data_IF_473176910684
#
_entry.id   IF_473176910684
#
_cell.length_a   1.000
_cell.length_b   1.000
_cell.length_c   1.000
_cell.angle_alpha   90.00
_cell.angle_beta   90.00
_cell.angle_gamma   90.00
#
_symmetry.space_group_name_H-M   'P 1'
#
loop_
_entity.id
_entity.type
_entity.pdbx_description
1 polymer ?
#
# COMPACT_ATOMS: atom_id res chain seq x y z
N UNK A 1 14.30 1.10 -7.73
CA UNK A 1 15.42 0.08 -7.27
C UNK A 1 14.80 -0.85 -7.99
N UNK A 2 15.66 -2.30 -9.03
CA UNK A 2 15.52 -3.08 -9.74
C UNK A 2 15.38 -4.23 -9.25
N UNK A 3 14.75 -5.67 -8.82
CA UNK A 3 15.04 -6.31 -8.67
C UNK A 3 14.79 -7.20 -9.51
N UNK A 4 16.18 -8.26 -10.00
CA UNK A 4 15.76 -9.15 -11.51
C UNK A 4 16.17 -10.77 -10.82
N UNK A 5 14.82 -11.50 -11.32
CA UNK A 5 14.94 -13.09 -10.75
C UNK A 5 15.20 -13.65 -12.41
N UNK A 6 16.19 -14.41 -12.11
CA UNK A 6 16.52 -15.36 -13.65
C UNK A 6 16.31 -16.72 -13.29
N UNK A 7 15.88 -17.51 -13.90
CA UNK A 7 15.92 -18.95 -13.82
C UNK A 7 15.16 -19.24 -12.67
N UNK A 8 14.97 -20.52 -12.24
CA UNK A 8 14.61 -21.48 -11.18
C UNK A 8 13.22 -21.77 -11.31
N UNK A 9 12.67 -22.72 -9.72
CA UNK A 9 11.39 -22.87 -9.79
C UNK A 9 10.62 -22.37 -8.82
N UNK A 10 9.80 -22.09 -8.32
CA UNK A 10 9.25 -21.63 -7.53
C UNK A 10 7.43 -22.10 -6.87
N UNK A 11 7.47 -23.48 -6.68
CA UNK A 11 6.24 -24.32 -6.45
C UNK A 11 5.95 -24.74 -5.28
N UNK A 12 4.30 -24.98 -5.03
CA UNK A 12 3.79 -26.11 -4.14
C UNK A 12 3.67 -25.77 -2.61
N UNK A 13 3.68 -23.86 -2.80
CA UNK A 13 3.64 -23.66 -1.68
C UNK A 13 2.48 -23.15 -1.24
N UNK A 14 1.90 -22.83 0.18
CA UNK A 14 0.84 -22.18 0.77
C UNK A 14 0.54 -21.12 0.89
N UNK A 15 1.20 -20.06 -0.22
CA UNK A 15 0.78 -19.09 -0.12
C UNK A 15 1.05 -18.28 -1.61
N UNK A 16 1.46 -17.23 -1.97
CA UNK A 16 2.31 -16.44 -3.60
C UNK A 16 3.19 -17.24 -3.40
N UNK A 17 3.57 -17.47 -4.86
CA UNK A 17 4.91 -17.79 -5.14
C UNK A 17 5.94 -16.33 -5.25
N UNK A 18 5.41 -15.08 -5.86
CA UNK A 18 6.16 -14.12 -5.34
C UNK A 18 5.50 -13.10 -4.55
N UNK A 19 5.76 -12.45 -3.38
CA UNK A 19 5.07 -11.54 -2.58
C UNK A 19 5.92 -10.25 -3.01
N UNK A 20 5.77 -9.79 -2.87
CA UNK A 20 6.53 -7.85 -2.98
C UNK A 20 5.64 -7.85 -2.18
N UNK A 21 6.30 -6.86 -1.05
CA UNK A 21 5.86 -5.46 -0.01
C UNK A 21 7.14 -4.73 0.29
N UNK A 22 6.89 -4.23 -1.03
CA UNK A 22 8.18 -2.65 -0.76
C UNK A 22 7.13 -1.49 -0.60
N UNK A 23 7.89 -0.91 0.23
CA UNK A 23 6.85 0.99 0.69
C UNK A 23 7.83 1.60 -0.52
N UNK A 24 8.42 1.35 -1.24
CA UNK A 24 9.26 2.29 -1.83
C UNK A 24 8.98 1.36 -3.70
N UNK A 25 8.30 2.22 -4.76
CA UNK A 25 8.66 1.53 -6.37
C UNK A 25 9.85 0.60 -6.27
N UNK A 26 9.64 -0.81 -6.35
CA UNK A 26 10.42 -1.23 -7.10
C UNK A 26 10.17 -1.92 -8.38
N UNK A 27 10.96 -2.19 -9.43
CA UNK A 27 10.94 -2.68 -10.54
C UNK A 27 11.00 -4.18 -10.37
N UNK A 28 10.45 -4.65 -10.39
CA UNK A 28 10.59 -6.32 -10.57
C UNK A 28 10.67 -7.10 -11.97
N UNK A 29 11.77 -7.74 -12.35
CA UNK A 29 12.47 -8.58 -13.56
C UNK A 29 12.19 -9.82 -13.30
N UNK A 30 11.30 -10.79 -14.27
CA UNK A 30 11.05 -12.23 -13.89
C UNK A 30 11.60 -12.74 -14.90
N UNK A 31 12.69 -13.71 -15.70
CA UNK A 31 13.22 -14.09 -16.73
C UNK A 31 13.43 -15.68 -16.41
N UNK A 32 12.44 -16.39 -17.21
CA UNK A 32 13.09 -18.20 -17.31
C UNK A 32 12.49 -18.69 -16.17
N UNK A 33 11.63 -18.04 -15.28
CA UNK A 33 11.18 -18.97 -14.10
C UNK A 33 9.94 -19.77 -14.01
N UNK A 34 9.98 -21.04 -13.33
CA UNK A 34 8.14 -21.19 -13.76
C UNK A 34 7.94 -21.30 -12.25
N UNK A 35 7.18 -20.59 -12.32
CA UNK A 35 5.97 -20.30 -10.77
C UNK A 35 4.51 -20.61 -10.98
N UNK A 36 4.53 -22.21 -10.39
CA UNK A 36 3.47 -22.79 -10.30
C UNK A 36 3.04 -23.48 -9.28
N UNK A 37 1.48 -23.93 -8.90
CA UNK A 37 1.23 -24.84 -8.22
C UNK A 37 1.04 -24.54 -6.96
N UNK A 38 1.38 -22.76 -6.54
CA UNK A 38 0.88 -22.36 -5.36
C UNK A 38 -0.70 -21.97 -5.04
N UNK A 39 -0.63 -22.01 -3.93
CA UNK A 39 -2.40 -21.75 -3.33
C UNK A 39 -2.58 -20.80 -3.49
N UNK A 40 -1.74 -19.55 -3.52
CA UNK A 40 -2.02 -18.32 -3.76
C UNK A 40 -1.65 -17.78 -5.31
N UNK A 41 -1.39 -16.60 -5.23
CA UNK A 41 -1.17 -15.71 -6.90
C UNK A 41 0.43 -16.35 -7.06
N UNK A 42 0.80 -16.58 -8.32
CA UNK A 42 2.34 -17.08 -8.92
C UNK A 42 2.61 -15.42 -8.47
N UNK A 43 2.55 -14.26 -8.68
CA UNK A 43 3.19 -12.90 -8.60
C UNK A 43 2.30 -12.31 -8.00
N UNK A 44 2.54 -11.51 -6.75
CA UNK A 44 1.62 -10.96 -5.79
C UNK A 44 2.35 -9.55 -5.63
N UNK A 45 1.94 -8.41 -6.48
CA UNK A 45 2.66 -7.06 -6.23
C UNK A 45 1.67 -6.20 -5.76
N UNK A 46 1.92 -5.76 -4.18
CA UNK A 46 0.74 -5.18 -3.66
C UNK A 46 1.44 -3.52 -3.74
N UNK A 47 1.11 -2.58 -4.92
CA UNK A 47 1.52 -1.33 -4.67
C UNK A 47 0.71 -0.36 -4.14
N UNK A 48 0.32 -0.51 -2.83
CA UNK A 48 -0.82 0.07 -1.63
C UNK A 48 -0.40 1.59 -2.27
N UNK A 49 0.93 2.11 -2.19
CA UNK A 49 1.35 3.75 -2.64
C UNK A 49 0.63 3.62 -3.48
N UNK A 50 0.76 3.18 -4.97
CA UNK A 50 -0.19 3.88 -6.24
C UNK A 50 -1.38 4.10 -6.56
N UNK A 51 -1.84 3.02 -5.24
CA UNK A 51 -3.17 2.85 -4.53
C UNK A 51 -3.76 4.11 -4.10
N UNK A 52 -3.03 4.63 -2.97
CA UNK A 52 -3.48 5.83 -2.46
C UNK A 52 -3.31 7.40 -2.99
N UNK A 53 -2.33 7.19 -4.37
CA UNK A 53 -2.33 8.34 -5.28
C UNK A 53 -4.02 8.21 -6.41
N UNK A 54 -3.89 6.76 -6.49
CA UNK A 54 -5.49 6.67 -7.05
C UNK A 54 -6.66 7.59 -6.08
N UNK A 55 -6.79 6.88 -4.86
CA UNK A 55 -7.91 7.35 -3.92
C UNK A 55 -7.69 9.04 -3.70
N UNK A 56 -6.87 9.96 -4.27
CA UNK A 56 -6.39 11.83 -3.75
C UNK A 56 -5.59 11.37 -3.22
N UNK A 57 -4.86 11.07 -2.60
CA UNK A 57 -3.27 10.82 -1.97
C UNK A 57 -2.55 11.78 -2.93
N UNK A 58 -1.48 12.94 -2.78
CA UNK A 58 -0.74 13.59 -3.92
C UNK A 58 0.95 12.73 -3.87
N UNK A 59 1.15 13.04 -4.98
CA UNK A 59 2.27 11.77 -4.98
C UNK A 59 3.65 12.91 -4.41
N UNK A 60 3.39 13.86 -3.98
CA UNK A 60 4.86 14.07 -2.94
C UNK A 60 4.90 14.19 -2.21
N UNK A 61 3.42 13.58 -1.22
CA UNK A 61 3.24 13.09 0.04
C UNK A 61 4.11 12.02 0.71
N UNK A 62 4.92 12.84 1.98
CA UNK A 62 5.86 12.09 2.35
C UNK A 62 5.75 10.78 3.17
N UNK A 63 6.09 9.96 3.40
CA UNK A 63 6.00 8.87 3.85
C UNK A 63 5.79 8.85 5.56
N UNK A 64 6.65 9.98 5.78
CA UNK A 64 6.52 9.90 7.01
C UNK A 64 5.27 10.41 7.76
N UNK A 65 4.38 11.58 6.65
CA UNK A 65 2.98 12.05 7.42
C UNK A 65 1.93 10.88 6.91
N UNK A 66 2.43 9.75 5.78
CA UNK A 66 1.02 8.97 5.62
C UNK A 66 1.13 7.94 6.91
N UNK A 67 2.53 7.98 7.49
CA UNK A 67 2.56 7.26 8.75
C UNK A 67 1.76 7.64 10.43
N UNK A 68 2.02 8.89 9.73
CA UNK A 68 1.66 9.84 10.98
C UNK A 68 -0.02 9.94 11.15
N UNK A 69 -0.72 9.50 9.60
CA UNK A 69 -1.90 10.02 9.55
C UNK A 69 -2.05 8.46 9.93
N UNK A 70 -2.04 7.45 9.57
CA UNK A 70 -2.35 6.15 10.30
C UNK A 70 -2.30 5.99 11.63
N UNK A 71 -0.94 6.76 12.28
CA UNK A 71 -0.72 6.34 14.00
C UNK A 71 -2.09 7.24 14.59
N UNK A 72 -2.09 8.69 13.72
CA UNK A 72 -3.37 9.20 14.51
C UNK A 72 -4.80 8.48 14.13
N UNK A 73 -5.54 8.48 13.10
CA UNK A 73 -6.46 6.91 13.06
C UNK A 73 -6.86 6.19 13.90
N UNK A 74 -5.59 5.61 14.73
CA UNK A 74 -5.87 4.36 15.28
C UNK A 74 -5.54 4.64 16.51
N UNK A 75 -5.16 5.84 16.76
CA UNK A 75 -5.11 6.28 18.14
C UNK A 75 -6.75 7.23 18.70
N UNK A 76 -7.40 7.98 17.83
CA UNK A 76 -8.45 8.62 17.68
C UNK A 76 -10.07 7.55 17.69
N UNK A 77 -9.57 5.83 17.37
CA UNK A 77 -10.39 5.12 16.85
C UNK A 77 -11.85 6.01 15.72
N UNK A 78 -11.36 6.28 15.09
CA UNK A 78 -12.09 7.35 14.33
C UNK A 78 -13.25 6.08 12.91
N UNK A 79 -13.80 6.04 13.07
CA UNK A 79 -14.80 5.25 12.01
C UNK A 79 -15.33 5.76 11.48
N UNK A 80 -15.92 6.68 11.41
CA UNK A 80 -16.98 7.56 10.37
C UNK A 80 -15.97 8.57 9.08
N UNK A 81 -16.39 8.75 8.15
CA UNK A 81 -15.64 9.74 7.14
C UNK A 81 -15.60 10.71 7.79
N UNK A 82 -16.24 11.72 8.67
CA UNK A 82 -16.24 12.45 9.09
C UNK A 82 -15.33 12.92 10.24
N UNK A 83 -15.68 11.89 10.96
CA UNK A 83 -13.86 11.56 12.38
C UNK A 83 -12.88 11.23 11.46
N UNK A 84 -12.86 10.55 10.62
CA UNK A 84 -11.45 10.73 9.87
C UNK A 84 -10.73 11.74 9.66
N UNK A 85 -12.35 12.72 8.17
CA UNK A 85 -11.46 13.75 7.69
C UNK A 85 -11.06 15.04 9.40
N UNK A 86 -11.74 14.48 10.39
CA UNK A 86 -11.30 15.76 11.25
C UNK A 86 -9.80 15.32 12.31
N UNK A 87 -10.03 13.97 11.99
CA UNK A 87 -8.13 13.86 12.15
C UNK A 87 -7.26 13.85 11.50
N UNK A 88 -7.65 14.11 10.21
CA UNK A 88 -6.35 14.30 8.92
C UNK A 88 -6.68 16.02 8.88
N UNK A 89 -7.48 16.64 9.09
CA UNK A 89 -7.32 18.23 9.31
C UNK A 89 -7.04 18.74 10.25
N UNK A 90 -6.85 17.92 11.77
CA UNK A 90 -6.22 18.22 12.92
C UNK A 90 -4.49 18.17 12.66
N UNK A 91 -3.95 17.53 12.32
CA UNK A 91 -2.70 16.92 11.88
C UNK A 91 -2.31 17.58 10.32
N UNK A 92 -2.89 18.70 9.61
CA UNK A 92 -2.79 18.99 8.62
C UNK A 92 -2.33 18.09 7.39
N UNK A 93 -2.72 17.32 7.29
CA UNK A 93 -3.10 15.87 6.68
C UNK A 93 -3.63 16.19 5.36
N UNK A 94 -4.51 17.06 5.48
CA UNK A 94 -6.03 17.45 4.57
C UNK A 94 -5.05 18.23 3.33
N UNK A 95 -4.00 19.15 3.47
CA UNK A 95 -2.85 19.56 2.38
C UNK A 95 -2.42 18.69 1.50
N UNK A 96 -1.92 17.25 1.84
CA UNK A 96 -1.89 16.10 0.58
C UNK A 96 -3.24 15.44 -0.05
N UNK A 97 -4.16 15.73 0.48
CA UNK A 97 -5.60 15.85 -0.50
C UNK A 97 -5.40 16.07 -1.82
N UNK A 98 -5.93 15.62 -3.03
CA UNK A 98 -6.42 15.97 -4.19
C UNK A 98 -8.03 16.45 -3.84
N UNK A 99 -8.50 17.68 -4.55
CA UNK A 99 -9.53 17.75 -5.05
C UNK A 99 -10.65 16.27 -5.07
N UNK A 100 -11.43 16.04 -4.74
CA UNK A 100 -12.72 14.47 -4.99
C UNK A 100 -11.43 13.40 -4.33
N UNK A 101 -10.91 13.47 -3.50
CA UNK A 101 -10.34 12.47 -2.61
C UNK A 101 -11.17 11.76 -1.87
N UNK A 102 -10.97 10.30 -1.83
CA UNK A 102 -11.57 9.31 -1.37
C UNK A 102 -11.34 9.08 0.39
N UNK A 103 -11.71 9.54 1.04
CA UNK A 103 -11.13 9.52 2.54
C UNK A 103 -11.50 7.36 2.86
N UNK A 104 -12.69 7.13 2.71
CA UNK A 104 -12.82 5.50 3.07
C UNK A 104 -11.68 4.84 2.48
N UNK A 105 -11.31 5.24 0.91
CA UNK A 105 -10.35 4.35 0.38
C UNK A 105 -9.16 4.74 1.18
N UNK A 106 -8.63 6.09 0.84
CA UNK A 106 -7.51 6.30 1.99
C UNK A 106 -6.86 5.90 3.28
N UNK A 107 -8.22 5.85 3.80
CA UNK A 107 -7.70 5.32 5.43
C UNK A 107 -7.98 3.63 5.48
N UNK A 108 -8.83 2.86 4.59
CA UNK A 108 -8.23 1.39 4.46
C UNK A 108 -7.21 1.21 3.95
N UNK A 109 -6.40 1.91 2.86
CA UNK A 109 -5.41 1.83 2.64
C UNK A 109 -4.19 2.07 3.14
N UNK A 110 -4.54 2.83 4.23
CA UNK A 110 -2.95 3.26 5.38
C UNK A 110 -3.07 2.19 6.36
N UNK A 111 -4.23 1.71 6.50
CA UNK A 111 -4.56 0.31 7.33
C UNK A 111 -4.21 -1.16 6.64
N UNK A 112 -4.27 -0.88 5.36
CA UNK A 112 -3.36 -2.17 4.87
C UNK A 112 -1.94 -2.11 5.08
N UNK A 113 -1.40 -1.28 4.88
CA UNK A 113 0.02 -0.74 4.55
C UNK A 113 1.06 -0.44 6.02
N UNK A 114 -0.13 -0.29 7.27
CA UNK A 114 0.85 -0.08 8.19
C UNK A 114 0.43 -0.68 9.33
N UNK A 115 -0.24 -1.68 8.94
CA UNK A 115 -1.25 -2.37 10.24
C UNK A 115 -0.49 -3.63 10.66
N UNK A 116 0.36 -4.28 10.95
CA UNK A 116 1.52 -5.06 10.90
C UNK A 116 1.25 -5.79 12.30
#
# INVERSE_FOLDING_TARGET
MTLTLIGGRIKGNGGDGIRVEAGNPLDLVIIGTDISENEGHGVNYKDNIQALHAAGIRAETPLEQLKQAYEELVSSKATTEQEQLTVFDRIGFTKYLSYGANIATICSLLFQIFNK
#
